data_IF_297431554364
#
_entry.id   IF_297431554364
#
_cell.length_a   1.000
_cell.length_b   1.000
_cell.length_c   1.000
_cell.angle_alpha   90.00
_cell.angle_beta   90.00
_cell.angle_gamma   90.00
#
_symmetry.space_group_name_H-M   'P 1'
#
loop_
_entity.id
_entity.type
_entity.pdbx_description
1 polymer ?
#
# COMPACT_ATOMS: atom_id res chain seq x y z
N UNK A 1 -6.06 10.68 12.66
CA UNK A 1 -5.67 10.05 11.31
C UNK A 1 -6.03 10.86 9.69
N UNK A 2 -5.15 10.96 8.88
CA UNK A 2 -5.64 11.74 7.49
C UNK A 2 -6.00 10.53 6.67
N UNK A 3 -7.01 9.99 6.88
CA UNK A 3 -7.98 8.80 6.39
C UNK A 3 -8.37 8.95 4.89
N UNK A 4 -8.64 10.05 4.75
CA UNK A 4 -9.05 10.31 3.16
C UNK A 4 -8.01 10.41 2.41
N UNK A 5 -6.52 10.90 3.02
CA UNK A 5 -5.45 10.78 2.24
C UNK A 5 -5.17 9.27 1.76
N UNK A 6 -5.16 8.56 3.08
CA UNK A 6 -5.14 7.01 2.68
C UNK A 6 -6.08 6.89 1.81
N UNK A 7 -7.01 6.71 1.90
CA UNK A 7 -8.00 5.99 1.31
C UNK A 7 -7.83 6.73 -0.26
N UNK A 8 -7.28 7.96 -0.58
CA UNK A 8 -6.62 8.24 -2.18
C UNK A 8 -5.70 7.26 -2.88
N UNK A 9 -4.43 7.07 -1.72
CA UNK A 9 -3.35 6.33 -1.94
C UNK A 9 -3.71 5.08 -2.20
N UNK A 10 -4.04 4.11 -1.50
CA UNK A 10 -4.92 2.91 -1.62
C UNK A 10 -6.01 3.02 -2.58
N UNK A 11 -6.71 3.69 -3.38
CA UNK A 11 -7.55 3.69 -4.81
C UNK A 11 -6.64 3.59 -5.66
N UNK A 12 -5.46 4.68 -5.79
CA UNK A 12 -4.53 4.55 -6.80
C UNK A 12 -3.94 2.79 -6.67
N UNK A 13 -3.19 2.44 -5.68
CA UNK A 13 -2.23 1.63 -5.41
C UNK A 13 -2.75 -0.36 -5.59
N UNK A 14 -4.32 0.10 -4.92
CA UNK A 14 -5.01 -1.45 -5.85
C UNK A 14 -4.83 -1.86 -7.42
N UNK A 15 -5.36 -0.96 -7.79
CA UNK A 15 -5.25 -0.78 -9.67
C UNK A 15 -3.91 -1.50 -10.71
N UNK A 16 -2.85 -0.72 -9.18
CA UNK A 16 -1.30 -1.00 -10.03
C UNK A 16 -0.96 -1.99 -9.15
N UNK A 17 -0.88 -2.63 -8.29
CA UNK A 17 -0.62 -4.13 -7.63
C UNK A 17 -1.76 -4.95 -8.76
N UNK A 18 -2.71 -4.53 -8.86
CA UNK A 18 -3.50 -5.64 -9.44
C UNK A 18 -2.83 -6.00 -10.93
N UNK A 19 -3.29 -5.06 -11.62
CA UNK A 19 -2.20 -5.08 -12.75
C UNK A 19 -1.18 -5.75 -13.12
N UNK A 20 -0.38 -4.98 -12.54
CA UNK A 20 1.31 -5.94 -12.32
C UNK A 20 1.12 -7.47 -11.59
N UNK A 21 0.41 -7.89 -10.83
CA UNK A 21 0.40 -9.12 -10.81
C UNK A 21 -0.44 -9.98 -11.68
N UNK A 22 -1.93 -9.39 -12.28
CA UNK A 22 -1.98 -9.76 -13.14
C UNK A 22 -1.38 -10.06 -14.73
N UNK A 23 -0.33 -8.99 -14.72
CA UNK A 23 -0.03 -9.31 -16.01
C UNK A 23 1.60 -10.14 -15.56
N UNK A 24 2.17 -10.08 -14.20
CA UNK A 24 3.20 -11.24 -14.48
C UNK A 24 2.65 -12.95 -14.66
N UNK A 25 1.76 -12.89 -13.88
CA UNK A 25 0.82 -14.25 -13.82
C UNK A 25 0.30 -14.57 -15.37
N UNK A 26 0.12 -13.69 -16.02
CA UNK A 26 -0.34 -14.17 -17.47
C UNK A 26 1.11 -14.26 -18.60
N UNK A 27 2.36 -13.42 -18.21
CA UNK A 27 3.68 -13.78 -18.62
C UNK A 27 3.95 -15.22 -18.37
N UNK A 28 3.96 -16.01 -17.26
CA UNK A 28 3.47 -17.25 -16.87
C UNK A 28 2.96 -18.07 -17.60
N UNK A 29 1.94 -17.89 -18.26
CA UNK A 29 0.86 -18.87 -18.77
C UNK A 29 -0.01 -19.16 -18.31
N UNK A 30 -0.28 -18.66 -16.90
CA UNK A 30 -1.31 -18.83 -16.65
C UNK A 30 -2.76 -18.14 -17.07
N UNK A 31 -4.09 -18.88 -17.23
CA UNK A 31 -5.08 -18.25 -17.37
C UNK A 31 -5.74 -16.98 -16.82
N UNK A 32 -6.55 -16.10 -17.45
CA UNK A 32 -6.35 -15.28 -16.99
C UNK A 32 -7.50 -15.02 -15.66
N UNK A 33 -8.15 -15.93 -15.83
CA UNK A 33 -9.18 -16.01 -14.73
C UNK A 33 -8.14 -16.17 -13.37
N UNK A 34 -7.22 -17.73 -13.08
CA UNK A 34 -6.09 -17.62 -12.35
C UNK A 34 -5.34 -16.46 -11.85
N UNK A 35 -5.14 -15.66 -12.99
CA UNK A 35 -4.19 -14.78 -13.03
C UNK A 35 -4.99 -13.69 -11.92
N UNK A 36 -6.07 -13.08 -12.38
CA UNK A 36 -6.82 -12.64 -12.12
C UNK A 36 -6.86 -12.61 -10.05
N UNK A 37 -7.54 -13.97 -9.57
CA UNK A 37 -7.87 -14.38 -8.66
C UNK A 37 -6.32 -14.50 -7.86
N UNK A 38 -5.36 -14.50 -8.33
CA UNK A 38 -3.85 -14.42 -7.58
C UNK A 38 -3.74 -12.55 -7.50
N UNK A 39 -4.11 -12.28 -8.84
CA UNK A 39 -3.64 -10.67 -8.57
C UNK A 39 -4.18 -9.94 -7.37
N UNK A 40 -5.89 -10.38 -7.18
CA UNK A 40 -6.78 -9.39 -6.38
C UNK A 40 -6.22 -10.19 -4.87
N UNK A 41 -6.14 -11.02 -4.76
CA UNK A 41 -5.48 -12.03 -3.37
C UNK A 41 -4.08 -11.17 -2.84
N UNK A 42 -3.53 -11.00 -3.39
CA UNK A 42 -2.10 -10.48 -3.05
C UNK A 42 -2.04 -9.12 -3.32
N UNK A 43 -3.23 -8.60 -4.11
CA UNK A 43 -2.85 -6.82 -3.59
C UNK A 43 -3.82 -6.82 -2.55
N UNK A 44 -4.12 -7.28 -2.12
CA UNK A 44 -5.47 -6.98 -1.03
C UNK A 44 -4.56 -7.19 0.20
N UNK A 45 -3.46 -8.42 0.56
CA UNK A 45 -2.54 -8.81 1.50
C UNK A 45 -2.00 -7.70 1.58
N UNK A 46 -1.25 -7.50 0.27
CA UNK A 46 -0.04 -6.44 0.71
C UNK A 46 -0.69 -5.21 1.09
N UNK A 47 -1.58 -4.56 0.60
CA UNK A 47 -2.58 -3.64 0.96
C UNK A 47 -2.88 -3.45 2.54
N UNK A 48 -3.13 -4.51 3.09
CA UNK A 48 -3.50 -4.86 4.42
C UNK A 48 -2.45 -4.86 5.12
N UNK A 49 -1.32 -5.61 4.99
CA UNK A 49 0.33 -5.18 5.87
C UNK A 49 0.15 -4.15 5.67
N UNK A 50 1.14 -2.86 4.58
CA UNK A 50 0.88 -1.56 4.53
C UNK A 50 0.15 -1.21 5.51
N UNK A 51 -1.07 -1.11 5.16
CA UNK A 51 -2.27 -0.02 6.25
C UNK A 51 -1.92 -0.64 7.32
N UNK A 52 -1.65 -1.77 8.08
CA UNK A 52 -1.66 -1.83 9.12
C UNK A 52 -0.14 -1.42 10.19
N UNK A 53 0.93 -1.50 9.36
CA UNK A 53 2.03 -1.37 9.78
C UNK A 53 2.14 0.44 9.51
N UNK A 54 1.72 0.89 8.67
CA UNK A 54 1.27 2.59 8.50
C UNK A 54 0.51 3.00 9.51
N UNK A 55 -0.76 2.37 9.74
CA UNK A 55 -1.51 3.14 11.30
C UNK A 55 -0.87 2.38 12.40
N UNK A 56 -0.17 1.37 12.66
CA UNK A 56 0.80 1.53 13.81
C UNK A 56 1.81 2.35 13.82
N UNK A 57 2.87 2.73 12.83
CA UNK A 57 3.67 3.63 13.22
C UNK A 57 2.84 5.18 13.08
N UNK A 58 1.87 5.31 12.73
CA UNK A 58 0.95 6.54 13.12
C UNK A 58 0.81 6.65 14.57
N UNK A 59 0.54 5.63 15.18
CA UNK A 59 -0.06 5.56 16.23
C UNK A 59 1.46 5.58 17.17
N UNK A 60 2.13 5.92 17.14
CA UNK A 60 3.51 5.77 17.86
C UNK A 60 4.36 6.49 17.03
N UNK A 61 4.38 7.73 16.56
CA UNK A 61 4.66 8.81 15.97
C UNK A 61 5.86 8.66 15.73
N UNK A 62 6.08 7.55 14.89
CA UNK A 62 6.62 6.84 14.28
C UNK A 62 7.22 7.41 12.59
N UNK A 63 8.23 9.06 12.72
CA UNK A 63 8.18 9.41 11.52
C UNK A 63 8.62 8.39 10.44
N UNK A 64 7.59 9.03 9.29
CA UNK A 64 7.83 7.92 8.12
C UNK A 64 7.74 8.92 6.24
N UNK A 65 9.08 9.49 5.89
CA UNK A 65 9.27 10.62 4.92
C UNK A 65 8.47 9.97 3.80
N UNK A 66 8.52 8.68 3.40
CA UNK A 66 7.56 8.37 1.84
C UNK A 66 5.81 8.55 2.40
N UNK A 67 5.63 8.80 3.73
CA UNK A 67 3.87 8.36 4.01
C UNK A 67 3.53 10.18 4.34
N UNK A 68 4.51 11.11 4.98
CA UNK A 68 4.26 12.38 5.18
C UNK A 68 3.13 12.43 6.25
N UNK A 69 2.85 11.59 6.85
CA UNK A 69 1.80 11.74 8.22
C UNK A 69 1.93 12.59 9.28
N UNK A 70 3.13 13.00 9.98
CA UNK A 70 3.40 13.29 10.45
C UNK A 70 4.23 14.37 10.10
N UNK A 71 4.38 15.90 11.11
CA UNK A 71 5.38 16.85 10.90
C UNK A 71 6.62 16.48 10.85
N UNK A 72 7.85 16.50 10.08
CA UNK A 72 9.03 16.21 10.25
C UNK A 72 9.49 16.86 11.55
N UNK A 73 10.25 16.45 12.89
CA UNK A 73 11.18 16.84 13.57
C UNK A 73 11.90 17.83 13.30
N UNK A 74 11.43 19.29 13.45
CA UNK A 74 12.79 20.38 13.05
C UNK A 74 14.09 19.97 13.71
N UNK A 75 15.44 19.70 13.12
CA UNK A 75 16.45 19.58 13.98
C UNK A 75 16.88 20.68 14.67
N UNK A 76 15.98 21.42 15.24
CA UNK A 76 15.99 22.67 15.92
C UNK A 76 15.21 22.56 17.36
N UNK A 77 15.56 21.30 17.99
CA UNK A 77 15.64 21.65 19.68
C UNK A 77 16.72 20.72 20.47
N UNK A 78 17.70 21.66 20.46
CA UNK A 78 18.60 20.76 21.30
C UNK A 78 19.14 21.94 22.32
#
# INVERSE_FOLDING_TARGET
MPIKKWLKQYAVALPLLFALFTFTQYVKGHSLDDAMTFAITWACITLAIFAVTRAYNFKRNVYCQLCNDLPEKSADEK
#
